data_IF_761741462358
#
_entry.id   IF_761741462358
#
_cell.length_a   1.000
_cell.length_b   1.000
_cell.length_c   1.000
_cell.angle_alpha   90.00
_cell.angle_beta   90.00
_cell.angle_gamma   90.00
#
_symmetry.space_group_name_H-M   'P 1'
#
loop_
_entity.id
_entity.type
_entity.pdbx_description
1 polymer ?
#
# COMPACT_ATOMS: atom_id res chain seq x y z
N UNK A 1 47.66 68.20 2.78
CA UNK A 1 48.03 67.36 3.48
C UNK A 1 46.74 67.20 4.67
N UNK A 2 45.45 67.54 3.81
CA UNK A 2 45.07 66.04 3.31
C UNK A 2 44.87 64.78 4.51
N UNK A 3 43.66 64.97 5.18
CA UNK A 3 43.22 63.74 5.02
C UNK A 3 43.97 62.09 5.75
N UNK A 4 44.01 62.06 7.30
CA UNK A 4 43.75 60.82 7.57
C UNK A 4 43.69 60.86 9.37
N UNK A 5 42.46 61.54 9.93
CA UNK A 5 43.01 61.50 11.66
C UNK A 5 41.21 60.72 11.98
N UNK A 6 40.52 60.90 11.19
CA UNK A 6 38.92 60.35 11.74
C UNK A 6 38.25 59.38 11.00
N UNK A 7 39.06 58.24 11.24
CA UNK A 7 37.69 57.00 10.62
C UNK A 7 38.46 55.99 11.16
N UNK A 8 37.81 55.43 12.64
CA UNK A 8 38.26 54.50 13.16
C UNK A 8 36.86 54.33 13.24
N UNK A 9 35.77 53.68 12.84
CA UNK A 9 35.06 53.19 12.67
C UNK A 9 34.87 51.84 11.60
N UNK A 10 36.07 51.42 11.45
CA UNK A 10 36.53 50.10 10.63
C UNK A 10 34.86 49.44 11.42
N UNK A 11 33.78 49.65 10.61
CA UNK A 11 32.51 48.51 10.83
C UNK A 11 33.50 47.05 10.46
N UNK A 12 33.46 46.24 11.70
CA UNK A 12 33.41 45.05 11.86
C UNK A 12 32.31 44.02 10.91
N UNK A 13 32.41 44.44 9.91
CA UNK A 13 31.23 43.21 9.64
C UNK A 13 31.63 42.04 9.76
N UNK A 14 30.91 41.71 11.02
CA UNK A 14 30.60 40.74 12.33
C UNK A 14 30.01 39.52 10.87
N UNK A 15 30.77 38.81 9.97
CA UNK A 15 30.25 37.89 9.17
C UNK A 15 29.36 37.22 10.40
N UNK A 16 28.30 37.35 10.44
CA UNK A 16 27.12 36.39 11.38
C UNK A 16 26.93 35.23 10.05
N UNK A 17 27.61 34.45 9.79
CA UNK A 17 27.26 33.44 9.17
C UNK A 17 25.99 32.81 9.41
N UNK A 18 24.99 33.20 8.27
CA UNK A 18 24.03 32.85 8.64
C UNK A 18 23.46 31.54 8.14
N UNK A 19 23.22 30.82 8.90
CA UNK A 19 23.16 29.16 9.04
C UNK A 19 21.70 29.53 8.22
N UNK A 20 21.47 29.38 6.43
CA UNK A 20 20.18 28.99 6.27
C UNK A 20 19.29 27.50 6.44
N UNK A 21 18.66 27.27 7.38
CA UNK A 21 18.29 26.34 7.47
C UNK A 21 17.27 25.68 6.64
N UNK A 22 17.85 24.57 5.61
CA UNK A 22 16.76 24.26 4.47
C UNK A 22 15.95 23.57 5.20
N UNK A 23 14.60 24.11 4.79
CA UNK A 23 13.71 23.74 5.60
C UNK A 23 13.16 22.22 4.98
N UNK A 24 13.23 21.42 4.51
CA UNK A 24 13.18 19.86 3.56
C UNK A 24 11.17 20.26 2.97
N UNK A 25 11.16 19.66 1.42
CA UNK A 25 9.89 20.26 1.29
C UNK A 25 9.57 18.60 1.54
N UNK A 26 8.14 18.92 1.43
CA UNK A 26 7.16 17.44 1.54
C UNK A 26 7.44 17.17 0.05
N UNK A 27 7.75 15.31 0.14
CA UNK A 27 8.04 14.76 -0.95
C UNK A 27 6.70 14.44 -1.71
N UNK A 28 5.97 14.81 -3.00
CA UNK A 28 5.20 14.95 -3.77
C UNK A 28 5.46 13.70 -4.72
N UNK A 29 6.54 13.20 -4.89
CA UNK A 29 6.38 11.48 -5.86
C UNK A 29 6.82 10.56 -5.15
N UNK A 30 6.08 9.22 -5.49
CA UNK A 30 6.83 8.27 -4.45
C UNK A 30 7.37 7.02 -5.62
N UNK A 31 8.42 6.29 -5.69
CA UNK A 31 8.30 5.12 -6.37
C UNK A 31 7.72 4.21 -5.67
N UNK A 32 7.39 3.03 -6.08
CA UNK A 32 6.63 1.98 -4.76
C UNK A 32 6.78 0.59 -5.42
N UNK A 33 6.91 -0.46 -4.79
CA UNK A 33 7.23 -1.85 -4.59
C UNK A 33 5.88 -2.38 -3.81
N UNK A 34 5.29 -3.57 -4.27
CA UNK A 34 4.22 -3.94 -3.34
C UNK A 34 4.64 -5.79 -3.71
N UNK A 35 5.01 -6.44 -2.71
CA UNK A 35 5.23 -7.76 -2.77
C UNK A 35 4.25 -8.43 -1.90
N UNK A 36 3.32 -9.36 -2.23
CA UNK A 36 1.94 -10.18 -2.22
C UNK A 36 2.10 -11.84 -2.90
N UNK A 37 2.00 -12.19 -1.71
CA UNK A 37 2.00 -14.00 -2.02
C UNK A 37 1.20 -14.71 -0.70
N UNK A 38 0.72 -15.40 -1.13
CA UNK A 38 0.31 -16.68 -0.16
C UNK A 38 1.27 -17.17 0.63
N UNK A 39 1.03 -16.76 2.01
CA UNK A 39 2.48 -17.62 2.56
C UNK A 39 1.65 -18.78 3.50
N UNK A 40 0.82 -19.25 3.14
CA UNK A 40 0.50 -20.05 3.95
C UNK A 40 -1.26 -20.83 3.72
N UNK A 41 -1.61 -21.69 3.37
CA UNK A 41 -2.65 -22.46 3.05
C UNK A 41 -3.36 -23.36 3.88
N UNK A 42 -4.70 -23.80 3.96
CA UNK A 42 -5.48 -24.80 4.70
C UNK A 42 -6.49 -25.69 3.63
N UNK A 43 -6.19 -26.90 3.38
CA UNK A 43 -4.99 -28.15 3.72
C UNK A 43 -4.11 -28.09 2.75
N UNK A 44 -2.49 -27.67 3.82
CA UNK A 44 -1.48 -27.64 3.37
C UNK A 44 -1.20 -29.54 3.21
N UNK A 45 0.00 -29.43 2.85
CA UNK A 45 0.65 -30.78 2.52
C UNK A 45 0.63 -31.42 4.08
N UNK A 46 0.66 -32.80 3.41
CA UNK A 46 0.21 -33.87 2.81
C UNK A 46 -0.87 -34.17 2.08
N UNK A 47 -1.72 -33.02 2.07
CA UNK A 47 -3.40 -33.10 1.66
C UNK A 47 -3.01 -32.53 0.31
N UNK A 48 -2.43 -32.92 -0.89
CA UNK A 48 -2.25 -32.81 -2.13
C UNK A 48 -3.32 -32.36 -3.05
N UNK A 49 -4.23 -31.87 -2.90
CA UNK A 49 -5.43 -31.19 -3.77
C UNK A 49 -5.44 -29.88 -4.14
N UNK A 50 -4.65 -28.55 -2.74
CA UNK A 50 -4.74 -27.67 -3.23
C UNK A 50 -3.02 -27.47 -3.62
N UNK A 51 -2.80 -27.15 -4.78
CA UNK A 51 -1.55 -26.62 -5.14
C UNK A 51 -0.69 -25.73 -5.22
N UNK A 52 -0.01 -24.86 -4.82
CA UNK A 52 0.63 -23.36 -4.95
C UNK A 52 1.28 -23.53 -5.94
N UNK A 53 1.59 -22.34 -7.21
CA UNK A 53 1.86 -21.86 -8.17
C UNK A 53 2.40 -20.55 -8.05
N UNK A 54 3.83 -20.71 -8.96
CA UNK A 54 3.90 -19.10 -9.06
C UNK A 54 4.58 -18.56 -7.52
N UNK A 55 6.16 -17.95 -7.36
CA UNK A 55 6.51 -17.62 -5.85
C UNK A 55 6.61 -16.43 -6.12
N UNK A 56 6.02 -15.24 -4.76
CA UNK A 56 6.84 -14.01 -5.06
C UNK A 56 8.46 -13.86 -4.21
N UNK A 57 9.58 -13.24 -4.85
CA UNK A 57 10.40 -13.65 -4.62
C UNK A 57 10.96 -13.14 -3.20
N UNK A 58 10.83 -11.91 -2.82
CA UNK A 58 10.52 -11.69 -1.49
C UNK A 58 10.25 -12.70 -0.47
N UNK A 59 8.95 -13.15 -0.88
CA UNK A 59 8.34 -14.08 0.20
C UNK A 59 9.03 -15.49 0.38
N UNK A 60 9.80 -15.96 -0.99
CA UNK A 60 10.26 -17.43 -0.61
C UNK A 60 11.27 -17.28 -0.23
N UNK A 61 12.11 -15.86 -0.23
CA UNK A 61 13.39 -15.75 0.56
C UNK A 61 13.18 -15.95 2.53
N UNK A 62 12.11 -15.90 2.63
CA UNK A 62 10.79 -15.56 4.65
C UNK A 62 10.86 -16.86 5.07
N UNK A 63 10.02 -17.33 3.99
CA UNK A 63 9.63 -18.92 4.37
C UNK A 63 9.02 -19.94 2.83
N UNK A 64 8.94 -21.21 3.25
CA UNK A 64 8.51 -22.13 2.42
C UNK A 64 7.28 -21.84 1.43
N UNK A 65 6.44 -21.42 1.85
CA UNK A 65 5.27 -20.86 1.29
C UNK A 65 5.18 -19.44 0.41
N UNK A 66 5.51 -19.38 -1.18
CA UNK A 66 5.29 -17.85 -1.33
C UNK A 66 4.35 -17.49 -2.79
N UNK A 67 3.16 -18.54 -2.82
CA UNK A 67 2.45 -18.65 -3.99
C UNK A 67 1.55 -17.38 -4.51
N UNK A 68 1.82 -17.11 -5.88
CA UNK A 68 1.24 -15.82 -6.30
C UNK A 68 -0.56 -16.70 -6.50
N UNK A 69 -0.55 -18.38 -6.69
CA UNK A 69 -1.96 -18.89 -7.00
C UNK A 69 -1.60 -20.19 -6.29
N UNK A 70 -2.93 -20.03 -5.56
CA UNK A 70 -3.75 -21.52 -5.30
C UNK A 70 -4.86 -22.28 -6.13
N UNK A 71 -4.57 -22.90 -6.49
CA UNK A 71 -5.12 -23.60 -7.67
C UNK A 71 -5.94 -25.01 -6.51
N UNK A 72 -7.04 -25.75 -6.74
CA UNK A 72 -7.51 -26.74 -5.86
C UNK A 72 -8.86 -27.59 -6.38
N UNK A 73 -9.14 -29.05 -5.83
CA UNK A 73 -9.98 -29.82 -6.82
C UNK A 73 -9.37 -30.08 -8.01
N UNK A 74 -10.58 -31.16 -8.58
CA UNK A 74 -9.86 -32.02 -9.97
C UNK A 74 -11.12 -31.50 -10.45
N UNK A 75 -10.92 -31.09 -11.89
CA UNK A 75 -11.94 -30.52 -13.14
C UNK A 75 -12.78 -31.81 -12.89
N UNK A 76 -14.12 -31.92 -12.77
CA UNK A 76 -15.10 -32.13 -12.81
C UNK A 76 -15.30 -33.22 -14.34
N UNK A 77 -14.91 -32.61 -15.04
CA UNK A 77 -15.44 -32.81 -16.71
C UNK A 77 -13.70 -31.98 -17.79
N UNK A 78 -14.06 -32.77 -18.87
CA UNK A 78 -12.80 -32.54 -19.92
C UNK A 78 -13.58 -31.47 -20.30
N UNK A 79 -12.59 -30.18 -20.42
CA UNK A 79 -12.85 -28.87 -20.26
C UNK A 79 -13.01 -27.81 -19.54
N UNK A 80 -13.61 -27.93 -18.14
CA UNK A 80 -13.25 -27.51 -17.31
C UNK A 80 -11.96 -27.61 -16.24
N UNK A 81 -11.41 -26.09 -16.07
CA UNK A 81 -10.34 -26.56 -15.06
C UNK A 81 -10.70 -25.81 -13.63
N UNK A 82 -9.16 -26.23 -12.87
CA UNK A 82 -9.31 -26.19 -11.76
C UNK A 82 -9.80 -24.97 -10.77
N UNK A 83 -10.78 -24.94 -9.79
CA UNK A 83 -11.12 -23.70 -9.07
C UNK A 83 -9.39 -23.28 -8.33
N UNK A 84 -9.14 -21.89 -8.45
CA UNK A 84 -8.32 -20.86 -8.22
C UNK A 84 -8.26 -20.15 -7.63
N UNK A 85 -7.30 -19.36 -6.65
CA UNK A 85 -7.24 -17.96 -5.88
C UNK A 85 -6.25 -17.26 -6.49
N UNK A 86 -6.17 -16.44 -6.99
CA UNK A 86 -4.79 -15.93 -7.90
C UNK A 86 -4.67 -13.98 -7.26
N UNK A 87 -3.19 -13.67 -8.22
CA UNK A 87 -3.59 -12.36 -7.97
C UNK A 87 -2.56 -11.73 -9.09
N UNK A 88 -3.52 -11.16 -10.13
CA UNK A 88 -3.65 -11.37 -11.77
C UNK A 88 -3.06 -9.94 -11.69
N UNK A 89 -2.14 -9.21 -11.54
CA UNK A 89 -1.62 -7.57 -11.47
C UNK A 89 0.19 -8.14 -11.01
N UNK A 90 0.99 -7.33 -12.19
CA UNK A 90 2.41 -7.94 -12.13
C UNK A 90 2.71 -7.89 -13.37
N UNK A 91 3.38 -6.61 -13.45
CA UNK A 91 4.31 -5.72 -14.59
C UNK A 91 6.08 -6.72 -14.43
N UNK A 92 6.35 -7.58 -13.77
CA UNK A 92 7.74 -8.06 -13.86
C UNK A 92 8.07 -9.57 -13.40
N UNK A 93 6.83 -10.51 -13.42
CA UNK A 93 6.95 -12.04 -13.73
C UNK A 93 6.98 -12.46 -12.05
N UNK A 94 7.69 -11.57 -10.83
CA UNK A 94 8.07 -12.15 -9.63
C UNK A 94 7.11 -11.97 -8.76
N UNK A 95 5.88 -11.87 -8.65
CA UNK A 95 4.91 -11.66 -7.62
C UNK A 95 5.11 -10.71 -6.88
N UNK A 96 5.79 -9.05 -7.76
CA UNK A 96 5.97 -8.25 -7.13
C UNK A 96 5.04 -6.76 -7.99
N UNK A 97 4.58 -5.87 -7.30
CA UNK A 97 4.05 -4.70 -8.50
C UNK A 97 4.73 -3.18 -8.87
N UNK A 98 5.50 -2.88 -8.97
CA UNK A 98 6.34 -1.70 -9.60
C UNK A 98 5.67 -0.50 -10.02
N UNK A 99 5.65 0.75 -9.54
CA UNK A 99 5.43 2.00 -10.00
C UNK A 99 6.19 3.17 -9.43
N UNK A 100 6.64 4.12 -10.37
CA UNK A 100 7.40 5.25 -10.50
C UNK A 100 6.61 6.79 -10.35
N UNK A 101 6.90 7.74 -9.91
CA UNK A 101 6.27 8.77 -10.06
C UNK A 101 4.85 9.27 -9.53
N UNK A 102 4.57 8.21 -8.46
CA UNK A 102 3.35 7.88 -7.79
C UNK A 102 3.06 9.65 -7.17
N UNK A 103 1.63 10.34 -7.61
CA UNK A 103 2.15 11.83 -6.88
C UNK A 103 1.17 11.93 -5.69
N UNK A 104 1.06 12.47 -4.87
CA UNK A 104 0.72 12.54 -3.33
C UNK A 104 -0.96 12.96 -3.95
N UNK A 105 -1.51 12.27 -2.93
CA UNK A 105 -2.73 11.93 -3.23
C UNK A 105 -3.53 11.51 -4.37
N UNK A 106 -2.54 10.82 -5.13
CA UNK A 106 -2.81 9.91 -6.15
C UNK A 106 -3.02 8.54 -6.17
N UNK A 107 -4.06 7.24 -6.25
CA UNK A 107 -3.86 6.19 -6.51
C UNK A 107 -3.40 5.33 -7.39
N UNK A 108 -2.51 4.78 -7.11
CA UNK A 108 -1.97 3.47 -7.55
C UNK A 108 -2.69 2.13 -7.33
N UNK A 109 -3.11 1.70 -8.69
CA UNK A 109 -3.64 -0.10 -8.16
C UNK A 109 -2.83 -0.91 -8.33
N UNK A 110 -2.40 -1.70 -6.53
CA UNK A 110 -0.92 -2.41 -6.75
C UNK A 110 -1.62 -3.85 -7.09
N UNK A 111 -2.53 -4.36 -6.84
CA UNK A 111 -2.85 -5.75 -7.10
C UNK A 111 -4.32 -6.01 -7.16
N UNK A 112 -4.72 -7.19 -7.95
CA UNK A 112 -5.97 -7.37 -8.22
C UNK A 112 -6.12 -8.98 -7.66
N UNK A 113 -7.09 -8.79 -6.84
CA UNK A 113 -7.08 -10.91 -6.45
C UNK A 113 -8.32 -11.38 -7.23
N UNK A 114 -8.64 -12.35 -7.79
CA UNK A 114 -9.00 -13.22 -8.62
C UNK A 114 -10.10 -14.27 -7.78
N UNK A 115 -10.84 -14.73 -8.05
CA UNK A 115 -11.49 -16.16 -7.42
C UNK A 115 -12.14 -16.92 -8.81
N UNK A 116 -11.42 -17.64 -8.94
CA UNK A 116 -11.98 -18.90 -10.00
C UNK A 116 -12.69 -19.72 -9.90
N UNK A 117 -14.32 -19.48 -9.92
CA UNK A 117 -14.83 -20.89 -9.58
C UNK A 117 -15.50 -22.01 -10.32
N UNK A 118 -15.17 -23.03 -10.69
CA UNK A 118 -15.40 -23.74 -11.38
C UNK A 118 -16.04 -25.41 -10.81
N UNK A 119 -16.74 -26.19 -11.60
CA UNK A 119 -17.31 -27.33 -10.80
C UNK A 119 -16.37 -27.87 -10.99
N UNK A 120 -15.79 -28.64 -9.77
CA UNK A 120 -14.78 -29.80 -9.25
C UNK A 120 -15.17 -30.54 -8.06
N UNK A 121 -14.04 -31.63 -8.00
CA UNK A 121 -14.36 -32.73 -6.93
C UNK A 121 -13.19 -32.92 -6.31
N UNK A 122 -13.17 -33.55 -5.11
CA UNK A 122 -11.92 -33.59 -3.91
C UNK A 122 -11.59 -32.87 -2.96
N UNK A 123 -10.66 -32.74 -2.53
CA UNK A 123 -10.87 -31.83 -1.69
C UNK A 123 -10.55 -30.35 -1.82
N UNK A 124 -10.72 -28.99 -1.22
CA UNK A 124 -10.89 -27.68 -1.92
C UNK A 124 -10.05 -26.94 -0.75
N UNK A 125 -10.14 -25.26 -0.77
CA UNK A 125 -9.24 -24.65 -0.06
C UNK A 125 -10.11 -24.49 0.97
N UNK A 126 -9.83 -24.18 2.30
CA UNK A 126 -10.68 -23.93 3.17
C UNK A 126 -10.12 -22.59 4.35
N UNK A 127 -8.94 -22.32 3.56
CA UNK A 127 -8.28 -21.18 4.00
C UNK A 127 -6.85 -20.71 3.94
N UNK A 128 -6.49 -19.35 3.39
CA UNK A 128 -5.08 -18.98 3.20
C UNK A 128 -4.82 -18.04 3.96
N UNK A 129 -3.72 -17.45 4.34
CA UNK A 129 -2.87 -16.43 4.76
C UNK A 129 -2.48 -15.61 3.44
N UNK A 130 -2.73 -14.38 3.29
CA UNK A 130 -2.42 -13.38 1.76
C UNK A 130 -1.35 -12.75 3.35
N UNK A 131 -0.10 -12.47 2.63
CA UNK A 131 1.04 -11.14 3.53
C UNK A 131 1.07 -10.29 1.92
N UNK A 132 1.15 -9.05 2.49
CA UNK A 132 1.79 -8.15 1.67
C UNK A 132 2.75 -7.15 2.40
N UNK A 133 3.95 -6.73 1.54
CA UNK A 133 4.83 -5.54 2.10
C UNK A 133 4.79 -4.38 0.96
N UNK A 134 4.96 -3.16 1.29
CA UNK A 134 5.38 -1.77 0.58
C UNK A 134 6.56 -1.87 0.58
N UNK A 135 7.06 -1.01 -0.21
CA UNK A 135 8.18 -0.18 -0.20
C UNK A 135 8.21 1.33 -0.95
N UNK A 136 8.40 1.81 -0.60
CA UNK A 136 8.45 3.42 -0.62
C UNK A 136 9.71 4.00 -0.98
N UNK A 137 10.25 4.72 -2.20
CA UNK A 137 11.20 5.74 -2.59
C UNK A 137 10.81 6.92 -3.14
N UNK A 138 11.19 7.96 -2.16
CA UNK A 138 11.13 9.78 -2.89
C UNK A 138 11.74 9.61 -4.37
N UNK A 139 11.20 10.09 -5.34
CA UNK A 139 11.06 10.20 -6.60
C UNK A 139 11.50 11.80 -6.45
N UNK A 140 12.72 12.24 -7.76
CA UNK A 140 13.29 11.86 -8.26
C UNK A 140 14.63 10.67 -7.76
N UNK A 141 14.86 11.19 -6.15
CA UNK A 141 15.88 10.70 -5.58
C UNK A 141 16.39 9.00 -5.76
N UNK A 142 17.90 8.88 -6.12
CA UNK A 142 17.46 7.36 -6.52
C UNK A 142 18.53 7.36 -5.58
N UNK A 143 17.48 6.78 -4.33
CA UNK A 143 18.04 6.12 -2.72
C UNK A 143 17.68 4.34 -2.82
N UNK A 144 18.21 4.33 -1.45
CA UNK A 144 17.24 3.07 -1.30
C UNK A 144 16.08 2.74 -1.13
N UNK A 145 14.92 2.08 -1.46
CA UNK A 145 13.59 1.93 -0.65
C UNK A 145 13.99 2.46 1.16
N UNK A 146 13.41 3.89 1.56
CA UNK A 146 14.02 4.07 2.52
C UNK A 146 12.74 4.07 3.90
N UNK A 147 11.95 3.87 3.25
CA UNK A 147 10.55 3.42 3.62
C UNK A 147 9.92 2.03 3.30
N UNK A 148 10.20 1.00 4.62
CA UNK A 148 9.14 -0.04 4.82
C UNK A 148 8.19 -0.33 5.67
N UNK A 149 6.99 0.31 5.35
CA UNK A 149 6.15 0.05 6.56
C UNK A 149 5.78 -1.54 6.92
N UNK A 150 4.66 -1.97 7.97
CA UNK A 150 5.04 -3.25 8.63
C UNK A 150 3.93 -3.92 7.35
N UNK A 151 4.69 -4.96 7.46
CA UNK A 151 3.65 -5.72 6.54
C UNK A 151 2.80 -6.47 6.73
N UNK A 152 1.30 -6.59 5.84
CA UNK A 152 0.53 -6.65 6.56
C UNK A 152 -0.71 -8.32 5.64
N UNK A 153 -1.12 -9.20 7.30
CA UNK A 153 -1.42 -10.20 6.64
C UNK A 153 -2.59 -10.44 6.73
N UNK A 154 -3.14 -10.72 5.77
CA UNK A 154 -4.72 -11.04 5.60
C UNK A 154 -5.33 -12.85 6.05
N UNK A 155 -5.95 -12.83 6.78
CA UNK A 155 -6.99 -14.32 6.65
C UNK A 155 -7.98 -14.29 5.90
N UNK A 156 -8.00 -15.67 4.61
CA UNK A 156 -8.78 -16.04 3.98
C UNK A 156 -9.40 -17.12 4.47
N UNK A 157 -11.05 -17.15 4.48
CA UNK A 157 -11.61 -18.40 5.24
C UNK A 157 -12.57 -18.67 3.97
N UNK A 158 -12.05 -19.42 3.18
CA UNK A 158 -12.91 -19.98 2.00
C UNK A 158 -13.85 -21.35 2.12
N UNK A 159 -14.97 -21.38 1.67
CA UNK A 159 -16.07 -22.60 1.54
C UNK A 159 -16.67 -22.44 -0.03
N UNK A 160 -15.87 -23.76 -0.48
CA UNK A 160 -16.66 -24.81 -1.55
C UNK A 160 -17.57 -25.40 -1.34
N UNK A 161 -18.84 -24.44 -1.70
CA UNK A 161 -20.39 -25.12 -1.51
C UNK A 161 -19.98 -26.60 -2.26
N UNK A 162 -21.36 -27.22 -2.04
CA UNK A 162 -22.25 -28.13 -2.44
C UNK A 162 -22.47 -28.06 -3.84
N UNK A 163 -22.61 -28.39 -5.26
CA UNK A 163 -22.38 -27.96 -6.43
C UNK A 163 -24.00 -28.78 -6.53
N UNK A 164 -24.95 -28.53 -5.58
CA UNK A 164 -26.24 -29.47 -6.06
C UNK A 164 -27.59 -28.29 -5.01
N UNK A 165 -28.77 -29.15 -5.00
CA UNK A 165 -29.19 -28.26 -4.61
C UNK A 165 -29.54 -27.48 -2.30
N UNK A 166 -28.45 -27.89 -2.30
CA UNK A 166 -28.31 -27.87 -0.74
C UNK A 166 -27.33 -26.99 -0.12
N UNK A 167 -27.77 -25.50 -0.88
CA UNK A 167 -27.15 -24.72 -0.52
C UNK A 167 -27.24 -24.09 0.58
N UNK A 168 -25.64 -23.49 1.20
CA UNK A 168 -25.78 -23.06 2.54
C UNK A 168 -26.21 -21.80 2.90
N UNK A 169 -26.06 -21.11 1.40
CA UNK A 169 -27.03 -19.97 1.69
C UNK A 169 -27.87 -19.69 0.33
N UNK A 170 -28.86 -18.67 -0.10
CA UNK A 170 -29.75 -18.47 -0.41
C UNK A 170 -28.80 -18.06 -2.06
N UNK A 171 -28.10 -19.03 -3.10
CA UNK A 171 -27.79 -18.64 -3.75
C UNK A 171 -28.60 -19.65 -5.03
N UNK A 172 -27.98 -19.20 -6.45
CA UNK A 172 -28.09 -20.24 -7.94
C UNK A 172 -27.48 -21.36 -6.99
N UNK A 173 -28.31 -22.29 -8.07
CA UNK A 173 -27.76 -23.86 -8.53
C UNK A 173 -26.65 -23.96 -10.05
N UNK A 174 -25.24 -24.44 -9.87
CA UNK A 174 -24.98 -25.10 -8.99
C UNK A 174 -24.54 -23.62 -7.33
N UNK A 175 -24.05 -23.96 -6.04
CA UNK A 175 -24.13 -23.33 -5.30
C UNK A 175 -22.86 -22.20 -5.49
N UNK A 176 -23.40 -21.08 -5.21
CA UNK A 176 -22.01 -20.04 -4.96
C UNK A 176 -20.83 -20.21 -4.10
N UNK A 177 -19.83 -19.90 -4.12
CA UNK A 177 -18.58 -20.01 -3.29
C UNK A 177 -18.38 -19.01 -2.38
N UNK A 178 -18.42 -18.93 -1.36
CA UNK A 178 -17.57 -18.11 -0.45
C UNK A 178 -16.18 -17.81 0.21
N UNK A 179 -16.13 -16.86 -0.43
CA UNK A 179 -14.85 -15.98 -0.05
C UNK A 179 -14.53 -15.46 1.14
N UNK A 180 -13.99 -14.96 2.24
CA UNK A 180 -14.41 -14.00 3.33
C UNK A 180 -12.29 -13.75 3.42
N UNK A 181 -12.57 -12.68 3.79
CA UNK A 181 -11.11 -11.95 4.05
C UNK A 181 -11.00 -11.18 5.53
N UNK A 182 -9.79 -11.34 6.10
CA UNK A 182 -10.06 -10.36 7.26
C UNK A 182 -8.17 -10.36 8.12
N UNK A 183 -8.02 -8.89 8.26
CA UNK A 183 -8.77 -8.20 8.77
C UNK A 183 -8.78 -7.14 7.36
N UNK A 184 -10.07 -5.98 7.12
CA UNK A 184 -10.19 -5.14 6.26
C UNK A 184 -10.29 -4.06 6.89
N UNK A 185 -10.11 -3.87 8.33
CA UNK A 185 -10.77 -2.31 8.78
C UNK A 185 -9.25 -1.50 8.96
N UNK A 186 -9.26 -0.64 9.07
CA UNK A 186 -8.45 0.36 9.34
C UNK A 186 -7.12 0.10 8.92
N UNK A 187 -6.59 -0.40 7.69
CA UNK A 187 -5.66 -0.65 7.04
C UNK A 187 -4.47 0.34 6.72
N UNK A 188 -4.72 1.67 7.37
CA UNK A 188 -4.04 2.71 6.90
C UNK A 188 -2.96 2.39 8.51
N UNK A 189 -1.66 3.05 7.13
CA UNK A 189 -0.46 3.60 8.07
C UNK A 189 0.45 4.69 7.75
N UNK A 190 0.69 5.14 9.16
CA UNK A 190 1.44 6.06 8.77
C UNK A 190 2.83 5.80 9.41
N UNK A 191 3.46 7.38 8.80
CA UNK A 191 5.44 7.33 9.28
C UNK A 191 6.39 8.45 8.92
N UNK A 192 6.62 8.84 9.44
CA UNK A 192 7.64 10.20 9.59
C UNK A 192 8.90 10.11 8.47
N UNK A 193 8.85 10.99 7.44
CA UNK A 193 9.97 11.41 7.00
C UNK A 193 10.08 12.56 6.27
N UNK A 194 11.40 13.08 6.82
CA UNK A 194 12.17 14.48 6.80
C UNK A 194 11.53 15.58 7.44
N UNK A 195 10.47 14.82 8.65
CA UNK A 195 10.26 16.12 9.02
C UNK A 195 8.60 16.41 9.08
N UNK A 196 8.44 15.58 7.94
CA UNK A 196 6.64 15.53 7.49
C UNK A 196 5.81 13.92 7.90
N UNK A 197 4.72 14.15 8.56
CA UNK A 197 3.93 13.01 8.66
C UNK A 197 3.24 12.60 7.37
N UNK A 198 3.10 11.38 6.47
CA UNK A 198 2.55 10.73 5.76
C UNK A 198 1.55 9.97 6.64
N UNK A 199 0.74 9.33 5.60
CA UNK A 199 -0.22 8.36 5.76
C UNK A 199 -0.71 7.09 4.15
N UNK A 200 -0.51 6.35 4.74
CA UNK A 200 -0.15 5.52 3.42
C UNK A 200 -1.66 4.62 3.40
N UNK A 201 -2.70 5.33 2.84
CA UNK A 201 -4.08 4.51 2.76
C UNK A 201 -4.13 3.74 1.66
N UNK A 202 -4.59 2.26 2.08
CA UNK A 202 -4.79 0.94 1.37
C UNK A 202 -6.61 0.84 0.84
N UNK A 203 -6.61 0.79 -0.27
CA UNK A 203 -8.01 0.96 -0.19
C UNK A 203 -8.48 -0.23 -1.49
N UNK A 204 -9.57 -0.90 -0.71
CA UNK A 204 -10.54 -2.46 -1.35
C UNK A 204 -11.40 -1.69 -2.40
N UNK A 205 -11.29 -2.08 -3.47
CA UNK A 205 -12.72 -2.37 -3.93
C UNK A 205 -13.30 -3.53 -4.84
N UNK A 206 -14.41 -4.06 -4.51
CA UNK A 206 -14.78 -5.36 -4.68
C UNK A 206 -15.30 -6.16 -3.49
N UNK A 207 -15.00 -5.50 -2.82
CA UNK A 207 -15.59 -6.77 -1.12
C UNK A 207 -16.90 -6.07 -0.75
N UNK A 208 -17.44 -6.77 -0.43
CA UNK A 208 -18.65 -6.31 0.21
C UNK A 208 -18.98 -7.22 1.82
N UNK A 209 -20.07 -6.59 2.27
CA UNK A 209 -20.34 -7.58 3.93
C UNK A 209 -21.24 -8.43 3.33
N UNK A 210 -20.88 -9.26 3.86
CA UNK A 210 -21.57 -11.02 3.95
C UNK A 210 -23.14 -10.80 4.92
N UNK A 211 -23.47 -11.70 4.45
CA UNK A 211 -24.72 -11.88 5.10
C UNK A 211 -24.05 -12.96 6.25
N UNK A 212 -24.76 -12.36 7.68
CA UNK A 212 -24.05 -13.60 8.63
C UNK A 212 -24.11 -14.72 8.42
N UNK A 213 -25.26 -15.58 7.77
CA UNK A 213 -25.42 -16.63 7.58
C UNK A 213 -24.47 -17.11 6.28
N UNK A 214 -23.70 -16.49 5.30
CA UNK A 214 -22.68 -17.04 4.69
C UNK A 214 -21.15 -16.75 5.52
N UNK A 215 -21.26 -15.68 6.14
CA UNK A 215 -20.14 -15.79 7.03
C UNK A 215 -19.70 -16.76 7.99
N UNK A 216 -21.25 -17.73 8.41
CA UNK A 216 -21.12 -18.44 9.50
C UNK A 216 -21.18 -20.14 8.87
N UNK A 217 -21.40 -20.05 7.35
CA UNK A 217 -20.80 -20.99 6.43
C UNK A 217 -19.19 -21.38 6.52
N UNK A 218 -18.68 -20.57 5.77
CA UNK A 218 -17.42 -19.95 5.91
C UNK A 218 -16.74 -20.30 7.36
N UNK A 219 -17.05 -20.05 8.47
CA UNK A 219 -16.66 -20.03 9.82
C UNK A 219 -16.12 -18.83 9.99
N UNK A 220 -16.78 -17.84 9.34
CA UNK A 220 -16.09 -16.08 10.49
C UNK A 220 -17.02 -15.93 10.83
N UNK A 221 -16.83 -14.74 11.62
CA UNK A 221 -17.81 -14.12 12.38
C UNK A 221 -18.77 -12.90 11.78
N UNK A 222 -19.42 -12.85 12.30
CA UNK A 222 -20.86 -12.17 11.56
C UNK A 222 -20.47 -10.61 11.21
N UNK A 223 -20.79 -10.07 10.03
CA UNK A 223 -21.01 -8.98 9.48
C UNK A 223 -18.97 -9.24 8.97
N UNK A 224 -18.93 -10.48 8.27
CA UNK A 224 -17.27 -10.39 7.35
C UNK A 224 -17.75 -10.05 6.49
N UNK A 225 -16.12 -9.39 5.60
CA UNK A 225 -16.07 -8.97 4.64
C UNK A 225 -15.29 -10.03 3.24
N UNK A 226 -16.07 -10.09 1.94
CA UNK A 226 -15.62 -10.69 1.41
C UNK A 226 -16.73 -10.49 -0.34
N UNK A 227 -17.15 -11.79 -0.65
CA UNK A 227 -17.82 -12.21 -1.92
C UNK A 227 -18.50 -13.46 -2.24
N UNK A 228 -19.24 -14.24 -2.91
CA UNK A 228 -19.55 -15.14 -3.38
C UNK A 228 -19.87 -15.32 -4.65
N UNK A 229 -18.81 -16.35 -4.79
CA UNK A 229 -19.08 -16.66 -6.85
C UNK A 229 -19.74 -17.56 -7.41
N UNK A 230 -20.27 -17.64 -8.38
CA UNK A 230 -21.16 -18.11 -9.00
C UNK A 230 -20.16 -19.14 -9.85
N UNK A 231 -20.76 -20.69 -10.11
CA UNK A 231 -20.03 -21.33 -10.64
C UNK A 231 -19.94 -21.10 -12.34
N UNK A 232 -18.58 -21.45 -12.31
CA UNK A 232 -18.47 -21.11 -13.85
C UNK A 232 -17.62 -19.80 -14.13
N UNK A 233 -17.99 -18.80 -13.18
CA UNK A 233 -17.98 -17.20 -12.94
C UNK A 233 -16.81 -16.52 -12.50
N UNK A 234 -15.68 -15.86 -12.67
CA UNK A 234 -14.84 -15.33 -12.00
C UNK A 234 -15.24 -14.27 -10.91
N UNK A 235 -15.11 -14.06 -9.72
CA UNK A 235 -15.13 -12.53 -8.89
C UNK A 235 -13.65 -12.03 -8.63
N UNK A 236 -13.33 -10.55 -8.72
CA UNK A 236 -12.23 -10.15 -8.13
C UNK A 236 -12.60 -8.82 -7.11
N UNK A 237 -11.36 -8.66 -6.73
CA UNK A 237 -11.12 -7.74 -5.96
C UNK A 237 -9.86 -6.89 -6.27
N UNK A 238 -10.04 -5.11 -6.24
CA UNK A 238 -8.45 -4.52 -6.37
C UNK A 238 -8.19 -3.79 -5.19
N UNK A 239 -7.22 -3.47 -4.84
CA UNK A 239 -6.21 -2.98 -3.80
C UNK A 239 -5.81 -1.86 -5.01
N UNK A 240 -5.62 -0.75 -4.40
CA UNK A 240 -5.61 0.80 -4.50
C UNK A 240 -4.48 0.90 -3.38
N UNK A 241 -3.27 1.93 -3.35
CA UNK A 241 -2.65 2.27 -2.41
C UNK A 241 -2.84 4.06 -2.62
N UNK A 242 -2.55 4.76 -1.75
CA UNK A 242 -2.52 6.69 -1.48
C UNK A 242 -2.02 6.74 -0.98
N UNK A 243 -0.64 8.04 -1.06
CA UNK A 243 0.08 8.78 -0.29
C UNK A 243 -0.49 9.91 0.02
N UNK A 244 -0.73 10.59 1.04
CA UNK A 244 -1.05 11.41 1.58
C UNK A 244 -0.31 11.94 2.79
N UNK A 245 -0.17 13.59 2.83
CA UNK A 245 0.16 14.03 3.93
C UNK A 245 -0.29 14.85 4.81
N UNK A 246 -0.33 14.61 6.18
CA UNK A 246 -1.08 14.58 7.56
C UNK A 246 -1.08 16.46 8.06
N UNK A 247 0.14 16.93 7.36
CA UNK A 247 -0.20 18.70 7.46
C UNK A 247 1.04 19.01 7.80
N UNK A 248 1.78 19.83 7.11
CA UNK A 248 2.55 20.75 6.74
C UNK A 248 2.34 21.50 8.61
N UNK A 249 3.29 21.51 9.00
CA UNK A 249 3.78 22.07 10.10
C UNK A 249 4.38 23.43 9.27
N UNK A 250 3.58 24.08 8.94
CA UNK A 250 4.51 25.80 7.83
C UNK A 250 5.39 26.09 9.35
N UNK A 251 6.94 25.72 9.25
CA UNK A 251 7.50 26.11 10.31
C UNK A 251 7.70 28.08 9.41
N UNK A 252 7.58 28.74 9.91
CA UNK A 252 7.64 30.10 9.16
C UNK A 252 9.07 30.67 8.98
N UNK A 253 9.19 30.59 7.58
CA UNK A 253 10.56 30.46 7.30
C UNK A 253 11.02 31.94 8.31
N UNK A 254 12.16 32.26 8.67
CA UNK A 254 12.87 32.94 9.11
C UNK A 254 13.22 34.29 8.33
N UNK A 255 13.68 33.81 7.59
CA UNK A 255 14.35 35.15 6.41
C UNK A 255 13.33 36.15 6.29
N UNK A 256 12.29 36.25 5.80
CA UNK A 256 11.63 37.52 4.88
C UNK A 256 11.20 38.51 6.00
N UNK A 257 10.98 38.34 7.12
CA UNK A 257 10.65 39.39 8.59
C UNK A 257 12.31 39.62 8.54
N UNK A 258 13.46 39.44 8.62
CA UNK A 258 14.88 39.62 8.58
C UNK A 258 14.67 40.54 7.67
N UNK A 259 14.90 40.04 6.34
CA UNK A 259 14.81 40.76 5.23
C UNK A 259 14.23 42.24 4.95
N UNK A 260 13.29 41.72 5.54
CA UNK A 260 12.46 42.89 5.67
C UNK A 260 12.88 44.18 6.79
N UNK A 261 13.17 43.93 7.62
CA UNK A 261 13.42 44.89 8.97
C UNK A 261 15.04 45.54 8.50
N UNK A 262 15.71 44.28 7.96
CA UNK A 262 17.36 44.98 7.31
C UNK A 262 16.85 46.23 5.92
N UNK A 263 15.73 45.62 5.26
CA UNK A 263 15.70 46.74 4.50
C UNK A 263 15.29 47.94 4.81
N UNK A 264 14.29 48.27 5.91
CA UNK A 264 14.07 49.21 6.79
C UNK A 264 15.25 49.78 7.65
N UNK A 265 16.06 49.04 8.10
CA UNK A 265 16.85 49.79 8.58
C UNK A 265 18.12 49.84 7.78
N UNK A 266 18.20 49.82 6.29
CA UNK A 266 19.02 50.16 5.30
C UNK A 266 18.38 51.94 4.82
N UNK A 267 17.06 51.72 4.53
CA UNK A 267 16.19 53.12 4.41
C UNK A 267 16.57 54.01 5.04
N UNK A 268 16.29 53.64 6.50
CA UNK A 268 16.55 54.46 7.71
C UNK A 268 17.60 55.32 8.05
N UNK A 269 19.09 54.43 7.39
CA UNK A 269 20.27 55.19 7.90
C UNK A 269 20.84 55.99 6.56
N UNK A 270 20.17 55.28 4.77
CA UNK A 270 20.20 55.96 3.79
C UNK A 270 19.36 57.40 3.63
N UNK A 271 18.23 57.45 4.94
CA UNK A 271 17.72 58.73 5.13
C UNK A 271 18.35 59.92 5.89
N UNK A 272 19.39 59.52 6.54
CA UNK A 272 19.80 60.28 7.86
C UNK A 272 21.04 60.42 6.94
N UNK A 273 21.64 60.06 6.13
CA UNK A 273 22.77 60.63 5.07
C UNK A 273 23.28 62.00 4.57
N UNK A 274 21.29 61.90 4.08
CA UNK A 274 21.18 63.13 2.98
C UNK A 274 20.64 64.36 4.46
N UNK A 275 20.73 64.29 5.40
CA UNK A 275 20.71 65.47 5.91
C UNK A 275 21.32 66.18 6.86
N UNK A 276 22.69 65.31 6.20
CA UNK A 276 23.91 65.93 7.25
C UNK A 276 24.79 66.22 6.08
#
# INVERSE_FOLDING_TARGET
MKTLKKLITVLTLSTLGFAFTATAMPINLWDWQVDTAFTGYTPAAPNTTVTPSNDNVYWASQGPIAATKLAWGSPFAPGIIQSSLERTVGNNGFGSDIGTGLALGALAQTTTLVHNNFIITGNTLQGATLSTRLLLDPNPTDGIYDVAPTALNFNIDFLETSNDDSCEVVSPVPCNDIFVISPVANLNQGFMLNGYDYNIEILVDGLGVLTDAACAAAGAASGCSGFTTIEGEENDFDVNIRITSLGITEVPEPSTILLLSLAMFGIVASSRSKHS
#
